data_IF_422185309775
#
_entry.id   IF_422185309775
#
_cell.length_a   1.000
_cell.length_b   1.000
_cell.length_c   1.000
_cell.angle_alpha   90.00
_cell.angle_beta   90.00
_cell.angle_gamma   90.00
#
_symmetry.space_group_name_H-M   'P 1'
#
loop_
_entity.id
_entity.type
_entity.pdbx_description
1 polymer ?
#
# COMPACT_ATOMS: atom_id res chain seq x y z
N UNK A 1 -17.14 -9.91 -7.11
CA UNK A 1 -16.28 -8.44 -7.86
C UNK A 1 -16.26 -8.16 -6.76
N UNK A 2 -14.97 -6.90 -6.30
CA UNK A 2 -14.64 -6.03 -5.33
C UNK A 2 -13.91 -5.15 -4.99
N UNK A 3 -13.68 -4.25 -4.20
CA UNK A 3 -13.12 -2.88 -4.68
C UNK A 3 -11.38 -3.41 -3.73
N UNK A 4 -10.49 -2.26 -4.14
CA UNK A 4 -9.14 -2.06 -3.40
C UNK A 4 -9.51 -1.15 -2.41
N UNK A 5 -8.11 -1.27 -0.82
CA UNK A 5 -8.44 -1.05 -0.11
C UNK A 5 -6.91 -0.15 0.14
N UNK A 6 -6.64 0.54 0.94
CA UNK A 6 -5.21 0.81 2.11
C UNK A 6 -5.03 0.61 3.04
N UNK A 7 -3.93 0.09 3.68
CA UNK A 7 -3.86 -0.75 4.95
C UNK A 7 -2.69 -0.36 5.72
N UNK A 8 -2.80 0.51 7.15
CA UNK A 8 -1.43 1.02 7.84
C UNK A 8 -1.51 -0.16 8.83
N UNK A 9 -2.67 0.58 9.96
CA UNK A 9 -2.89 0.14 10.87
C UNK A 9 -4.22 -0.79 10.85
N UNK A 10 -4.96 -1.11 10.11
CA UNK A 10 -6.34 -1.90 10.03
C UNK A 10 -7.17 -1.78 8.67
N UNK A 11 -7.18 -0.68 8.09
CA UNK A 11 -8.13 -0.18 7.04
C UNK A 11 -8.24 -1.11 6.18
N UNK A 12 -7.90 -2.09 5.74
CA UNK A 12 -8.86 -3.47 4.95
C UNK A 12 -9.55 -4.03 6.19
N UNK A 13 -8.54 -4.35 7.23
CA UNK A 13 -9.28 -5.85 7.85
C UNK A 13 -10.52 -5.26 8.73
N UNK A 14 -10.36 -3.63 9.48
CA UNK A 14 -11.09 -3.24 9.79
C UNK A 14 -12.85 -3.19 9.45
N UNK A 15 -12.73 -2.26 8.43
CA UNK A 15 -14.18 -2.15 7.50
C UNK A 15 -14.50 -3.71 6.82
N UNK A 16 -13.96 -4.42 6.69
CA UNK A 16 -14.37 -5.57 6.28
C UNK A 16 -14.97 -6.64 7.27
N UNK A 17 -14.88 -6.02 8.71
CA UNK A 17 -15.70 -6.90 9.86
C UNK A 17 -16.82 -5.82 10.19
N UNK A 18 -16.42 -5.25 10.04
CA UNK A 18 -18.03 -4.14 10.05
C UNK A 18 -19.01 -3.83 8.91
N UNK A 19 -18.57 -4.30 7.61
CA UNK A 19 -19.66 -4.71 6.59
C UNK A 19 -19.18 -5.93 6.35
N UNK A 20 -19.30 -7.19 6.68
CA UNK A 20 -19.64 -8.68 6.48
C UNK A 20 -18.81 -8.92 4.83
N UNK A 21 -17.98 -8.38 4.89
CA UNK A 21 -17.44 -8.67 3.52
C UNK A 21 -15.39 -9.43 3.73
N UNK A 22 -15.04 -9.86 2.86
CA UNK A 22 -13.67 -10.86 3.08
C UNK A 22 -12.60 -9.03 2.64
N UNK A 23 -11.45 -9.09 3.50
CA UNK A 23 -10.79 -7.95 3.49
C UNK A 23 -8.99 -8.47 3.70
N UNK A 24 -8.59 -8.64 2.53
CA UNK A 24 -7.39 -9.35 2.66
C UNK A 24 -5.74 -8.16 2.89
N UNK A 25 -5.34 -8.35 3.73
CA UNK A 25 -3.90 -7.30 3.77
C UNK A 25 -2.82 -8.62 3.31
N UNK A 26 -2.72 -8.37 2.45
CA UNK A 26 -1.46 -8.86 2.24
C UNK A 26 0.30 -8.73 2.83
N UNK A 27 1.24 -9.98 2.77
CA UNK A 27 2.39 -9.73 3.18
C UNK A 27 3.03 -8.37 2.62
N UNK A 28 3.98 -7.70 3.76
CA UNK A 28 4.35 -6.58 3.17
C UNK A 28 5.16 -6.75 1.82
N UNK A 29 5.48 -6.05 1.27
CA UNK A 29 6.35 -6.15 0.01
C UNK A 29 5.12 -7.19 -0.99
N UNK A 30 4.61 -8.05 -1.01
CA UNK A 30 3.51 -8.54 -1.82
C UNK A 30 2.87 -7.66 -2.99
N UNK A 31 2.22 -7.16 -2.69
CA UNK A 31 1.88 -5.93 -3.16
C UNK A 31 2.77 -4.49 -4.02
N UNK A 32 2.73 -4.18 -5.18
CA UNK A 32 3.18 -2.50 -5.45
C UNK A 32 2.38 -1.69 -4.67
N UNK A 33 3.37 -0.46 -4.00
CA UNK A 33 2.72 1.11 -3.92
C UNK A 33 2.73 1.82 -4.37
N UNK A 34 3.54 1.45 -5.55
CA UNK A 34 3.78 3.02 -6.68
C UNK A 34 2.42 3.48 -6.76
N UNK A 35 1.95 4.77 -6.88
CA UNK A 35 0.68 5.66 -7.03
C UNK A 35 -0.09 5.93 -5.99
N UNK A 36 -0.06 5.32 -4.85
CA UNK A 36 -0.90 5.44 -3.24
C UNK A 36 -0.07 6.44 -2.40
N UNK A 37 -1.06 6.97 -2.13
CA UNK A 37 -0.59 7.91 -1.45
C UNK A 37 -0.06 7.11 -0.02
N UNK A 38 1.04 7.44 1.01
CA UNK A 38 1.25 6.87 1.84
C UNK A 38 1.28 7.72 2.92
N UNK A 39 0.70 6.68 4.27
CA UNK A 39 0.58 7.13 5.55
C UNK A 39 2.40 6.62 6.02
N UNK A 40 2.65 5.96 6.02
CA UNK A 40 3.67 5.16 6.59
C UNK A 40 4.49 3.30 5.38
N UNK A 41 5.40 4.60 5.60
CA UNK A 41 6.44 3.41 4.25
C UNK A 41 6.76 1.78 4.89
N UNK A 42 6.56 1.13 6.08
CA UNK A 42 7.61 0.62 6.73
C UNK A 42 5.86 -0.58 7.02
N UNK A 43 4.62 0.26 6.89
CA UNK A 43 3.44 -0.65 6.94
C UNK A 43 2.29 -0.56 5.95
N UNK A 44 2.15 0.35 5.07
CA UNK A 44 1.61 0.41 3.74
C UNK A 44 1.36 -0.95 3.05
N UNK A 45 0.02 -0.92 3.07
CA UNK A 45 -0.46 -2.04 2.27
C UNK A 45 -1.67 -1.80 1.55
N UNK A 46 -1.38 -2.18 0.29
CA UNK A 46 -3.01 -2.51 -0.79
C UNK A 46 -3.10 -3.92 -1.17
N UNK A 47 -5.04 -4.33 -1.04
CA UNK A 47 -5.35 -5.32 -0.86
C UNK A 47 -6.90 -5.45 -1.29
N UNK A 48 -7.06 -6.03 -1.48
CA UNK A 48 -8.74 -6.34 -1.98
C UNK A 48 -9.54 -6.27 -0.40
N UNK A 49 -11.00 -5.95 -1.16
CA UNK A 49 -12.46 -6.22 -0.24
C UNK A 49 -13.46 -6.86 -1.33
N UNK A 50 -13.84 -8.11 -0.76
CA UNK A 50 -14.99 -8.41 -1.50
C UNK A 50 -15.26 -9.44 -0.96
N UNK A 51 -16.43 -10.03 -1.60
CA UNK A 51 -17.35 -10.57 -1.19
C UNK A 51 -17.42 -12.00 -0.58
N UNK A 52 -16.64 -12.60 -1.30
CA UNK A 52 -15.93 -14.20 -1.10
C UNK A 52 -14.08 -14.32 -0.96
N UNK A 53 -14.04 -15.27 -0.39
CA UNK A 53 -12.35 -15.23 -0.50
C UNK A 53 -11.33 -15.63 -1.60
N UNK A 54 -12.55 -16.36 -2.96
CA UNK A 54 -11.97 -16.48 -4.02
C UNK A 54 -11.89 -15.40 -4.81
N UNK A 55 -12.52 -14.45 -4.60
CA UNK A 55 -12.88 -13.06 -5.06
C UNK A 55 -10.92 -12.56 -4.98
N UNK A 56 -11.15 -12.73 -3.56
CA UNK A 56 -9.82 -11.76 -3.30
C UNK A 56 -8.66 -12.45 -3.38
N UNK A 57 -8.62 -13.70 -3.84
CA UNK A 57 -7.34 -14.22 -4.80
C UNK A 57 -7.44 -14.16 -5.82
N UNK A 58 -8.44 -14.31 -7.06
CA UNK A 58 -8.48 -13.78 -8.01
C UNK A 58 -7.93 -11.74 -8.31
N UNK A 59 -8.63 -11.31 -7.47
CA UNK A 59 -8.16 -9.69 -7.41
C UNK A 59 -6.42 -9.74 -6.79
N UNK A 60 -6.10 -10.63 -6.12
CA UNK A 60 -4.87 -10.71 -5.53
C UNK A 60 -3.59 -11.54 -6.47
N UNK A 61 -4.21 -11.93 -7.29
CA UNK A 61 -3.33 -12.65 -8.41
C UNK A 61 -2.83 -11.13 -9.84
N UNK A 62 -4.52 -10.56 -9.97
CA UNK A 62 -4.01 -9.23 -10.80
C UNK A 62 -3.52 -8.24 -10.27
N UNK A 63 -2.91 -8.25 -8.66
CA UNK A 63 -2.09 -6.60 -8.31
C UNK A 63 -0.65 -7.07 -8.59
N UNK A 64 -0.01 -5.83 -9.22
CA UNK A 64 1.43 -5.65 -9.50
C UNK A 64 1.62 -6.50 -8.34
N UNK A 65 2.99 -7.19 -8.60
CA UNK A 65 3.86 -7.37 -7.08
C UNK A 65 5.11 -5.92 -7.10
N UNK A 66 5.81 -6.42 -5.88
CA UNK A 66 6.69 -5.27 -6.15
C UNK A 66 7.78 -5.29 -6.27
N UNK A 67 7.94 -4.31 -7.01
CA UNK A 67 8.98 -4.35 -7.96
C UNK A 67 10.36 -3.69 -6.59
N UNK A 68 11.47 -4.23 -6.70
CA UNK A 68 12.63 -3.31 -5.96
C UNK A 68 12.92 -2.55 -6.66
N UNK A 69 12.34 -1.15 -6.53
CA UNK A 69 12.76 0.14 -7.25
C UNK A 69 12.84 0.71 -5.53
N UNK A 70 13.75 1.53 -5.53
CA UNK A 70 14.31 2.01 -4.14
C UNK A 70 13.24 2.74 -4.14
N UNK A 71 12.53 3.19 -3.00
CA UNK A 71 11.17 4.58 -2.82
C UNK A 71 12.01 5.64 -3.19
N UNK A 72 11.26 6.16 -4.02
CA UNK A 72 11.43 7.75 -5.04
C UNK A 72 12.26 8.59 -3.46
N UNK A 73 12.52 8.08 -2.38
CA UNK A 73 12.61 8.82 -1.15
C UNK A 73 14.62 9.51 -1.34
N UNK A 74 15.32 8.46 -1.66
CA UNK A 74 16.46 8.88 -2.26
C UNK A 74 16.76 10.02 -2.80
N UNK A 75 15.85 10.16 -4.46
CA UNK A 75 15.86 11.10 -5.37
C UNK A 75 14.98 12.53 -4.82
N UNK A 76 14.01 12.33 -4.08
CA UNK A 76 13.27 13.59 -3.53
C UNK A 76 13.94 14.14 -2.31
N UNK A 77 14.40 13.49 -1.40
CA UNK A 77 14.82 14.26 -0.18
C UNK A 77 16.45 14.90 -0.31
N UNK A 78 16.79 14.36 -1.60
CA UNK A 78 17.91 15.54 -1.95
C UNK A 78 17.85 16.85 -2.51
N UNK A 79 16.18 16.77 -2.93
CA UNK A 79 15.91 18.06 -3.14
C UNK A 79 15.73 19.30 -2.08
N UNK A 80 14.62 18.79 -1.05
CA UNK A 80 14.08 18.84 -0.37
C UNK A 80 14.94 19.61 1.40
N UNK A 81 16.26 18.30 1.60
CA UNK A 81 16.90 18.80 2.27
C UNK A 81 18.28 20.23 2.12
N UNK A 82 18.31 19.77 1.44
CA UNK A 82 19.30 20.96 0.99
C UNK A 82 19.13 22.58 0.65
N UNK A 83 17.98 23.02 1.55
CA UNK A 83 17.85 24.32 1.81
C UNK A 83 19.17 24.74 2.81
N UNK A 84 20.15 25.52 1.83
CA UNK A 84 21.30 25.53 2.05
C UNK A 84 22.12 26.41 3.30
N UNK A 85 21.97 25.68 4.49
CA UNK A 85 22.51 25.64 6.18
C UNK A 85 24.24 26.29 5.66
N UNK A 86 24.62 27.22 5.13
CA UNK A 86 25.82 28.06 5.01
C UNK A 86 26.48 27.78 3.75
N UNK A 87 26.51 29.14 3.43
CA UNK A 87 27.89 29.78 2.50
C UNK A 87 27.35 31.56 2.39
N UNK A 88 27.66 32.52 3.45
CA UNK A 88 27.91 33.63 3.25
C UNK A 88 27.71 34.31 4.68
#
# INVERSE_FOLDING_TARGET
MGGLGSCTGGSIRGPASLCGIVGLKPTYGRVSRAGVVTLSWSQDHVGPLTYTVEDSAYMLQALPAMTLKPPLVVERWSRIILFPFGKT
#
